data_IF_282915357361
#
_entry.id   IF_282915357361
#
_cell.length_a   1.000
_cell.length_b   1.000
_cell.length_c   1.000
_cell.angle_alpha   90.00
_cell.angle_beta   90.00
_cell.angle_gamma   90.00
#
_symmetry.space_group_name_H-M   'P 1'
#
loop_
_entity.id
_entity.type
_entity.pdbx_description
1 polymer ?
#
# COMPACT_ATOMS: atom_id res chain seq x y z
N UNK A 1 10.69 -0.10 18.37
CA UNK A 1 11.85 -1.13 17.76
C UNK A 1 11.20 -1.57 16.37
N UNK A 2 11.80 -1.33 15.66
CA UNK A 2 11.38 -1.35 13.90
C UNK A 2 11.92 -2.85 13.68
N UNK A 3 10.70 -4.06 13.30
CA UNK A 3 10.90 -5.38 13.14
C UNK A 3 10.47 -5.16 11.64
N UNK A 4 10.76 -6.39 11.35
CA UNK A 4 10.57 -6.83 9.49
C UNK A 4 10.62 -8.00 9.30
N UNK A 5 9.87 -8.72 8.43
CA UNK A 5 10.39 -9.88 7.87
C UNK A 5 9.71 -9.40 5.76
N UNK A 6 9.92 -10.85 5.67
CA UNK A 6 9.91 -11.14 4.16
C UNK A 6 9.15 -12.22 4.00
N UNK A 7 8.22 -12.22 3.29
CA UNK A 7 6.46 -12.93 2.59
C UNK A 7 7.00 -13.46 0.88
N UNK A 8 6.40 -14.31 0.22
CA UNK A 8 6.63 -14.55 -0.70
C UNK A 8 4.74 -15.01 -1.05
N UNK A 9 5.03 -14.38 -2.53
CA UNK A 9 3.75 -13.51 -3.00
C UNK A 9 4.02 -13.90 -4.47
N UNK A 10 2.38 -14.24 -5.61
CA UNK A 10 2.17 -13.69 -6.82
C UNK A 10 3.42 -12.56 -7.57
N UNK A 11 3.40 -11.15 -6.37
CA UNK A 11 4.09 -10.22 -6.52
C UNK A 11 5.46 -10.22 -6.76
N UNK A 12 6.29 -11.52 -6.08
CA UNK A 12 7.90 -11.82 -5.54
C UNK A 12 7.63 -11.38 -4.34
N UNK A 13 8.93 -11.97 -3.51
CA UNK A 13 9.17 -10.98 -2.24
C UNK A 13 8.84 -10.43 -1.87
N UNK A 14 7.70 -9.96 -0.76
CA UNK A 14 7.47 -8.57 -0.19
C UNK A 14 8.29 -8.66 1.43
N UNK A 15 8.81 -7.38 1.09
CA UNK A 15 8.91 -6.89 2.63
C UNK A 15 8.30 -5.92 3.30
N UNK A 16 8.02 -6.75 4.66
CA UNK A 16 7.09 -6.23 5.60
C UNK A 16 7.79 -5.63 6.58
N UNK A 17 7.36 -3.99 7.24
CA UNK A 17 8.36 -3.47 8.34
C UNK A 17 7.23 -3.32 9.05
N UNK A 18 7.49 -3.09 10.18
CA UNK A 18 6.32 -3.09 11.20
C UNK A 18 6.87 -2.53 12.59
N UNK A 19 6.14 -1.94 13.29
CA UNK A 19 6.39 -1.72 14.84
C UNK A 19 5.41 -2.27 15.67
N UNK A 20 6.15 -2.73 17.56
CA UNK A 20 4.73 -3.49 17.91
C UNK A 20 3.97 -1.71 18.58
N UNK A 21 2.61 -2.99 18.29
CA UNK A 21 2.07 -1.83 18.32
C UNK A 21 0.35 -2.96 19.51
N UNK A 22 -0.10 -2.19 20.87
CA UNK A 22 -0.35 -3.13 21.70
C UNK A 22 -1.99 -3.19 21.02
N UNK A 23 -2.45 -2.47 20.30
CA UNK A 23 -4.06 -2.47 19.69
C UNK A 23 -4.17 -3.06 18.02
N UNK A 24 -2.74 -3.69 17.51
CA UNK A 24 -2.93 -4.38 16.22
C UNK A 24 -3.29 -5.45 16.80
N UNK A 25 -3.73 -6.38 15.49
CA UNK A 25 -4.11 -7.61 15.51
C UNK A 25 -2.51 -8.59 15.51
N UNK A 26 -2.29 -9.05 16.00
CA UNK A 26 -1.05 -9.63 16.35
C UNK A 26 0.30 -9.00 16.66
N UNK A 27 -0.27 -7.85 17.06
CA UNK A 27 0.93 -6.89 18.07
C UNK A 27 1.41 -5.61 17.33
N UNK A 28 1.95 -5.79 15.92
CA UNK A 28 2.39 -4.87 14.80
C UNK A 28 1.76 -4.27 14.20
N UNK A 29 1.96 -3.10 14.10
CA UNK A 29 1.51 -2.12 13.01
C UNK A 29 2.31 -1.75 11.82
N UNK A 30 1.75 -1.99 10.99
CA UNK A 30 2.49 -1.99 9.19
C UNK A 30 3.06 -0.50 8.99
N UNK A 31 3.95 -0.79 9.00
CA UNK A 31 4.75 1.02 8.55
C UNK A 31 5.14 0.70 7.32
N UNK A 32 5.46 -0.82 6.62
CA UNK A 32 5.33 -0.74 4.98
C UNK A 32 5.39 -1.74 4.84
N UNK A 33 5.11 -1.84 3.23
CA UNK A 33 4.94 -2.91 2.59
C UNK A 33 5.43 -2.55 0.95
N UNK A 34 6.35 -3.05 1.00
CA UNK A 34 7.24 -3.06 -0.69
C UNK A 34 7.83 -4.29 -0.95
N UNK A 35 7.77 -4.46 -2.47
CA UNK A 35 7.65 -5.33 -3.09
C UNK A 35 9.43 -4.65 -4.33
N UNK A 36 10.10 -6.45 -5.05
CA UNK A 36 11.30 -6.29 -5.69
C UNK A 36 11.30 -5.16 -6.66
N UNK A 37 12.44 -4.36 -6.12
CA UNK A 37 12.55 -3.46 -7.27
C UNK A 37 11.60 -1.99 -7.41
N UNK A 38 10.42 -2.30 -6.44
CA UNK A 38 9.97 -0.86 -6.25
C UNK A 38 10.55 0.53 -6.09
N UNK A 39 10.36 1.43 -6.85
CA UNK A 39 11.07 2.81 -6.32
C UNK A 39 10.28 3.20 -5.05
N UNK A 40 11.72 3.49 -4.18
CA UNK A 40 11.60 4.02 -2.98
C UNK A 40 11.09 2.88 -1.98
N UNK A 41 11.09 1.86 -2.24
CA UNK A 41 10.71 0.57 -0.88
C UNK A 41 11.88 0.99 0.15
N UNK A 42 10.98 0.62 1.12
CA UNK A 42 12.03 0.46 2.17
C UNK A 42 13.35 -0.51 2.54
N UNK A 43 14.59 -0.13 3.11
CA UNK A 43 15.35 -0.82 2.97
C UNK A 43 15.70 -1.15 4.19
N UNK A 44 16.27 -2.41 4.60
CA UNK A 44 16.52 -3.07 6.30
C UNK A 44 18.05 -2.10 6.28
N UNK A 45 17.40 -1.25 7.49
CA UNK A 45 19.31 -0.81 8.22
C UNK A 45 19.29 -1.49 9.58
N UNK A 46 20.33 -1.04 9.79
CA UNK A 46 21.55 -1.26 10.82
C UNK A 46 20.20 -1.24 11.85
N UNK A 47 19.95 -2.67 13.33
CA UNK A 47 18.91 -2.20 14.13
C UNK A 47 17.79 -2.77 14.15
N UNK A 48 17.14 -2.90 12.78
CA UNK A 48 15.64 -3.64 12.43
C UNK A 48 16.18 -5.22 13.41
N UNK A 49 15.26 -5.56 13.70
CA UNK A 49 15.48 -7.28 13.70
C UNK A 49 13.96 -7.96 12.97
N UNK A 50 14.94 -8.89 12.42
CA UNK A 50 13.84 -10.06 11.79
C UNK A 50 13.07 -10.45 12.30
N UNK A 51 11.98 -10.73 12.74
CA UNK A 51 10.90 -11.42 13.04
C UNK A 51 9.40 -11.71 12.21
N UNK A 52 9.57 -13.04 11.80
CA UNK A 52 8.45 -13.47 10.99
C UNK A 52 7.07 -13.73 11.87
N UNK A 53 7.10 -14.17 13.05
CA UNK A 53 6.40 -14.19 14.07
C UNK A 53 5.31 -13.00 14.28
N UNK A 54 6.01 -11.61 14.65
CA UNK A 54 5.53 -10.67 14.64
C UNK A 54 4.44 -10.19 13.22
N UNK A 55 4.56 -11.00 12.13
CA UNK A 55 3.99 -10.68 10.96
C UNK A 55 2.82 -11.79 10.92
N UNK A 56 2.84 -12.65 11.35
CA UNK A 56 1.87 -14.09 11.09
C UNK A 56 0.53 -13.50 10.48
N UNK A 57 -0.10 -12.39 11.52
CA UNK A 57 -1.44 -11.94 11.15
C UNK A 57 -1.55 -11.24 10.19
N UNK A 58 -1.03 -10.19 9.31
CA UNK A 58 -0.45 -9.70 8.28
C UNK A 58 -0.46 -10.63 7.60
N UNK A 59 0.57 -11.13 7.53
CA UNK A 59 1.06 -12.55 6.21
C UNK A 59 -0.13 -13.15 6.36
N UNK A 60 -1.15 -13.86 7.27
CA UNK A 60 -2.50 -14.57 6.55
C UNK A 60 -3.46 -13.80 5.67
N UNK A 61 -3.45 -12.67 6.02
CA UNK A 61 -4.65 -11.34 5.41
C UNK A 61 -3.74 -11.37 4.05
N UNK A 62 -2.32 -10.86 3.99
CA UNK A 62 -2.52 -10.97 2.32
C UNK A 62 -2.42 -12.22 1.52
N UNK A 63 -1.88 -13.54 2.12
CA UNK A 63 -2.10 -14.68 1.47
C UNK A 63 -3.49 -15.03 0.99
N UNK A 64 -4.54 -14.63 2.09
CA UNK A 64 -6.23 -14.80 1.67
C UNK A 64 -6.58 -13.84 0.63
N UNK A 65 -5.93 -12.62 0.87
CA UNK A 65 -6.20 -11.82 -0.25
C UNK A 65 -5.81 -11.59 -1.48
N UNK A 66 -4.61 -12.60 -1.77
CA UNK A 66 -3.76 -13.33 -3.10
C UNK A 66 -4.78 -13.95 -3.28
N UNK A 67 -5.09 -15.14 -2.51
CA UNK A 67 -6.00 -16.32 -3.24
C UNK A 67 -7.26 -15.77 -3.42
N UNK A 68 -7.94 -14.04 -3.27
CA UNK A 68 -9.29 -14.21 -3.41
C UNK A 68 -10.52 -14.25 -2.60
N UNK A 69 -9.47 -14.85 -1.00
CA UNK A 69 -10.98 -15.30 -0.14
C UNK A 69 -10.93 -13.57 0.56
N UNK A 70 -10.18 -12.69 0.54
CA UNK A 70 -10.30 -11.55 0.99
C UNK A 70 -10.07 -10.29 0.53
N UNK A 71 -11.40 -9.41 0.59
CA UNK A 71 -11.37 -8.46 0.14
C UNK A 71 -11.42 -6.84 0.89
N UNK A 72 -11.45 -7.19 2.36
CA UNK A 72 -10.83 -6.26 2.90
C UNK A 72 -9.90 -6.56 3.86
N UNK A 73 -8.63 -5.77 4.30
CA UNK A 73 -7.80 -5.72 5.53
C UNK A 73 -8.00 -4.76 6.83
N UNK A 74 -8.25 -5.54 7.84
CA UNK A 74 -7.84 -5.57 9.15
C UNK A 74 -6.53 -5.60 9.70
N UNK A 75 -5.77 -4.51 9.01
CA UNK A 75 -4.73 -4.45 9.51
C UNK A 75 -4.28 -2.46 10.16
N UNK A 76 -3.74 -2.49 11.35
CA UNK A 76 -3.40 -1.40 11.81
C UNK A 76 -1.59 -0.80 10.78
N UNK A 77 -1.98 0.77 10.83
CA UNK A 77 -0.82 1.46 10.39
C UNK A 77 -0.25 2.33 10.81
N UNK A 78 1.14 2.05 10.71
CA UNK A 78 2.04 2.37 11.81
C UNK A 78 1.85 4.47 12.15
N UNK A 79 1.73 4.88 12.72
CA UNK A 79 1.93 7.03 12.86
C UNK A 79 3.18 7.03 12.64
N UNK A 80 3.45 7.47 11.53
CA UNK A 80 4.42 8.48 11.17
C UNK A 80 5.29 8.74 10.14
N UNK A 81 4.62 7.77 8.96
CA UNK A 81 4.77 8.22 7.51
C UNK A 81 4.14 9.56 6.93
N UNK A 82 5.02 10.02 5.99
CA UNK A 82 4.29 11.09 4.96
C UNK A 82 4.78 12.93 5.61
N UNK A 83 4.08 13.39 4.71
CA UNK A 83 3.94 14.69 5.29
C UNK A 83 2.14 14.80 5.74
N UNK A 84 1.25 16.05 5.98
CA UNK A 84 -0.01 15.98 5.89
C UNK A 84 -1.00 16.21 4.97
N UNK A 85 -0.59 16.77 3.81
CA UNK A 85 -0.88 15.88 2.31
C UNK A 85 -0.54 14.84 1.73
N UNK A 86 0.27 14.25 1.56
CA UNK A 86 0.38 12.81 1.62
C UNK A 86 -0.13 11.85 2.15
N UNK A 87 -0.18 12.17 3.73
CA UNK A 87 -1.57 11.46 4.66
C UNK A 87 -3.24 11.69 4.18
N UNK A 88 -3.31 12.84 4.23
CA UNK A 88 -4.45 13.02 3.62
C UNK A 88 -5.10 12.31 1.95
N UNK A 89 -3.65 12.36 1.46
CA UNK A 89 -4.10 11.49 0.04
C UNK A 89 -4.83 9.89 0.18
N UNK A 90 -3.49 9.87 1.26
CA UNK A 90 -3.05 8.25 1.06
C UNK A 90 -4.83 7.94 2.15
N UNK A 91 -5.60 8.94 3.09
CA UNK A 91 -6.69 7.86 3.38
C UNK A 91 -7.92 8.15 2.55
N UNK A 92 -7.82 9.19 1.40
CA UNK A 92 -8.64 8.61 0.39
C UNK A 92 -8.63 7.70 -0.80
N UNK A 93 -6.91 7.18 -0.49
CA UNK A 93 -7.13 6.26 -1.27
C UNK A 93 -7.58 4.58 -0.71
N UNK A 94 -7.33 4.99 0.54
CA UNK A 94 -8.22 3.73 1.29
C UNK A 94 -9.85 3.53 1.24
N UNK A 95 -10.44 4.69 0.84
CA UNK A 95 -11.98 5.02 0.54
C UNK A 95 -12.44 4.49 -0.69
N UNK A 96 -11.24 3.72 -1.42
CA UNK A 96 -11.49 3.46 -2.83
C UNK A 96 -11.54 1.55 -2.55
N UNK A 97 -12.98 0.87 -2.98
CA UNK A 97 -13.23 -0.55 -2.38
C UNK A 97 -12.74 -1.62 -3.46
N UNK A 98 -12.68 -2.12 -2.93
CA UNK A 98 -11.99 -3.43 -3.94
C UNK A 98 -13.05 -3.70 -4.77
N UNK A 99 -12.10 -4.70 -5.63
CA UNK A 99 -12.92 -4.90 -7.22
C UNK A 99 -13.58 -3.42 -8.00
N UNK A 100 -12.91 -2.47 -7.48
CA UNK A 100 -13.32 -0.60 -8.28
C UNK A 100 -12.34 0.20 -8.33
N UNK A 101 -12.19 0.96 -9.43
CA UNK A 101 -11.34 2.20 -9.51
C UNK A 101 -11.77 3.11 -9.57
N UNK A 102 -10.95 4.14 -9.10
CA UNK A 102 -10.45 5.74 -9.25
C UNK A 102 -10.50 6.36 -10.05
N UNK A 103 -10.00 7.78 -10.63
CA UNK A 103 -9.01 8.07 -11.65
C UNK A 103 -8.51 9.75 -10.49
N UNK A 104 -7.51 10.14 -11.18
CA UNK A 104 -6.64 11.20 -10.65
C UNK A 104 -7.17 12.18 -10.45
N UNK A 105 -8.28 12.48 -11.52
CA UNK A 105 -9.49 13.44 -11.02
C UNK A 105 -9.89 13.49 -10.45
N UNK A 106 -11.03 12.41 -10.24
CA UNK A 106 -11.39 12.33 -9.19
C UNK A 106 -11.38 12.00 -7.49
N UNK A 107 -10.43 11.77 -7.56
CA UNK A 107 -9.49 11.60 -6.38
C UNK A 107 -8.88 13.51 -5.97
N UNK A 108 -8.53 13.99 -7.20
CA UNK A 108 -8.46 15.49 -6.90
C UNK A 108 -9.56 16.45 -6.47
N UNK A 109 -10.71 15.79 -7.24
CA UNK A 109 -12.27 16.57 -7.02
C UNK A 109 -12.51 16.01 -5.55
N UNK A 110 -12.42 14.77 -5.13
CA UNK A 110 -12.42 14.35 -3.20
C UNK A 110 -12.06 15.60 -2.53
N UNK A 111 -10.72 15.38 -2.85
CA UNK A 111 -9.20 16.37 -2.00
C UNK A 111 -9.98 17.84 -1.83
N UNK A 112 -10.26 18.60 -2.80
CA UNK A 112 -10.40 19.93 -2.99
C UNK A 112 -9.23 20.92 -4.24
N UNK A 113 -8.72 19.56 -4.61
CA UNK A 113 -7.56 19.90 -5.34
C UNK A 113 -7.56 20.94 -6.67
N UNK A 114 -6.54 21.87 -6.99
CA UNK A 114 -6.90 22.47 -8.08
C UNK A 114 -6.24 21.80 -9.03
N UNK A 115 -6.30 21.79 -10.62
CA UNK A 115 -5.98 21.40 -11.40
C UNK A 115 -4.09 21.84 -11.36
N UNK A 116 -3.49 22.56 -10.68
CA UNK A 116 -2.09 22.55 -9.97
C UNK A 116 -1.92 21.63 -9.57
N UNK A 117 -2.60 21.03 -8.20
CA UNK A 117 -1.72 20.12 -7.47
C UNK A 117 -2.00 18.57 -8.31
N UNK A 118 -2.70 18.16 -9.00
CA UNK A 118 -2.88 16.83 -9.74
C UNK A 118 -1.21 16.55 -9.84
N UNK A 119 -0.25 17.19 -9.91
CA UNK A 119 1.12 16.07 -10.59
C UNK A 119 1.56 15.80 -8.58
N UNK A 120 0.72 16.90 -7.95
CA UNK A 120 2.01 16.82 -6.29
C UNK A 120 0.70 15.63 -5.56
N UNK A 121 -0.45 15.42 -6.50
CA UNK A 121 -1.21 14.24 -5.94
C UNK A 121 -1.05 13.34 -6.21
N UNK A 122 -0.51 12.86 -7.65
CA UNK A 122 0.08 11.70 -8.37
C UNK A 122 1.75 11.24 -7.89
N UNK A 123 2.35 12.39 -7.20
CA UNK A 123 3.84 12.30 -6.23
C UNK A 123 3.34 11.48 -5.12
N UNK A 124 2.31 11.86 -4.19
CA UNK A 124 2.11 11.38 -2.81
C UNK A 124 1.62 10.41 -2.93
N UNK A 125 0.53 9.58 -4.56
CA UNK A 125 0.36 8.08 -4.82
C UNK A 125 1.09 7.45 -4.55
N UNK A 126 2.16 8.34 -5.56
CA UNK A 126 3.90 7.72 -5.66
C UNK A 126 4.58 6.94 -4.46
N UNK A 127 4.12 7.84 -3.46
CA UNK A 127 4.99 7.78 -2.26
C UNK A 127 4.67 6.26 -1.03
N UNK A 128 3.51 6.26 -1.46
CA UNK A 128 2.70 5.16 -0.51
C UNK A 128 3.83 3.72 -0.27
N UNK A 129 3.93 3.73 0.87
CA UNK A 129 4.80 3.05 1.87
C UNK A 129 3.92 2.00 2.06
N UNK A 130 2.80 1.64 1.82
CA UNK A 130 1.92 0.40 2.10
C UNK A 130 1.08 0.07 0.55
N UNK A 131 1.76 -0.67 -0.19
CA UNK A 131 1.77 -1.26 -1.69
C UNK A 131 0.58 -2.58 -1.00
N UNK A 132 -0.23 -3.01 -2.24
CA UNK A 132 -1.46 -3.23 -1.81
C UNK A 132 -2.71 -3.20 -1.06
N UNK A 133 -1.94 -3.10 0.39
CA UNK A 133 -2.67 -2.86 1.81
C UNK A 133 -3.57 -1.39 1.31
N UNK A 134 -2.70 -0.59 0.95
CA UNK A 134 -3.13 0.86 0.51
C UNK A 134 -3.60 0.70 -0.95
N UNK A 135 -4.71 0.99 -1.42
CA UNK A 135 -5.01 0.74 -2.65
C UNK A 135 -4.26 1.59 -3.86
N UNK A 136 -3.61 2.23 -3.75
CA UNK A 136 -2.75 2.89 -4.75
C UNK A 136 -2.40 2.03 -6.02
N UNK A 137 -2.85 1.36 -6.71
CA UNK A 137 -2.84 0.45 -7.81
C UNK A 137 -4.51 0.64 -8.21
N UNK A 138 -5.70 0.78 -7.54
CA UNK A 138 -6.74 0.88 -7.72
C UNK A 138 -7.05 2.69 -8.72
N UNK A 139 -6.19 3.61 -8.60
CA UNK A 139 -6.27 4.43 -9.32
C UNK A 139 -6.07 5.05 -10.71
N UNK A 140 -6.17 4.89 -11.82
CA UNK A 140 -6.40 4.92 -13.31
C UNK A 140 -6.33 6.14 -13.87
N UNK A 141 -6.01 5.95 -15.05
CA UNK A 141 -5.90 7.76 -15.85
C UNK A 141 -7.87 7.50 -16.51
N UNK A 142 -8.08 8.61 -16.52
CA UNK A 142 -9.46 9.31 -17.08
C UNK A 142 -9.86 8.40 -18.50
N UNK A 143 -9.29 7.81 -19.10
CA UNK A 143 -9.34 7.26 -19.88
C UNK A 143 -9.40 5.49 -20.08
N UNK A 144 -9.03 5.58 -18.69
CA UNK A 144 -8.53 3.99 -18.23
C UNK A 144 -7.29 3.24 -18.62
N UNK A 145 -6.29 4.51 -19.02
CA UNK A 145 -4.95 3.54 -18.86
C UNK A 145 -4.55 3.65 -17.28
N UNK A 146 -3.63 2.24 -17.63
CA UNK A 146 -2.72 1.85 -16.42
C UNK A 146 -1.64 3.18 -16.63
N UNK A 147 -1.34 4.25 -15.47
CA UNK A 147 -0.05 4.56 -15.59
C UNK A 147 0.35 5.02 -14.15
N UNK A 148 1.90 5.17 -13.57
CA UNK A 148 2.36 5.20 -12.47
C UNK A 148 1.85 4.15 -11.49
N UNK A 149 2.84 3.36 -11.49
CA UNK A 149 2.86 2.29 -9.97
C UNK A 149 4.30 2.36 -9.64
N UNK A 150 4.81 2.46 -7.97
CA UNK A 150 5.89 2.25 -7.92
C UNK A 150 6.26 0.99 -7.56
N UNK A 151 5.40 -0.15 -7.85
CA UNK A 151 6.23 -1.42 -8.37
C UNK A 151 5.78 -1.91 -9.49
N UNK A 152 5.75 -1.19 -10.66
CA UNK A 152 5.78 -1.42 -12.39
C UNK A 152 4.51 -1.68 -12.71
N UNK A 153 3.84 -1.44 -14.07
CA UNK A 153 2.49 -1.24 -14.33
C UNK A 153 2.00 -3.12 -14.35
N UNK A 154 2.91 -4.34 -14.46
CA UNK A 154 2.65 -5.17 -14.92
C UNK A 154 2.01 -5.82 -13.21
N UNK A 155 2.60 -5.50 -12.35
CA UNK A 155 1.73 -5.53 -11.25
C UNK A 155 0.55 -4.69 -10.49
N UNK A 156 0.31 -3.42 -11.37
CA UNK A 156 -0.31 -2.44 -10.93
C UNK A 156 -1.79 -3.62 -11.82
N UNK A 157 -1.58 -3.96 -12.74
CA UNK A 157 -2.52 -4.84 -13.76
C UNK A 157 -2.94 -6.42 -12.92
N UNK A 158 -1.92 -6.88 -12.49
CA UNK A 158 -2.06 -7.96 -12.07
C UNK A 158 -2.80 -8.08 -10.54
N UNK A 159 -2.93 -6.62 -9.68
CA UNK A 159 -3.92 -6.40 -8.64
C UNK A 159 -5.37 -6.20 -8.90
N UNK A 160 -5.08 -5.63 -10.15
CA UNK A 160 -6.88 -5.42 -10.88
C UNK A 160 -7.51 -6.64 -11.36
N UNK A 161 -6.54 -7.49 -11.86
CA UNK A 161 -7.38 -8.69 -12.52
C UNK A 161 -7.47 -9.46 -11.58
N UNK A 162 -6.96 -9.65 -10.10
CA UNK A 162 -7.03 -10.28 -9.00
C UNK A 162 -8.68 -9.81 -8.25
N UNK A 163 -8.80 -8.63 -8.51
CA UNK A 163 -9.44 -7.44 -7.54
C UNK A 163 -11.14 -7.55 -8.71
N UNK A 164 -11.05 -8.21 -10.00
CA UNK A 164 -12.08 -8.00 -10.91
C UNK A 164 -13.32 -9.18 -11.19
#
# INVERSE_FOLDING_TARGET
>A
MTVYTTIDSPLGELLLVGEASPTAKGGTALASLSMPGQKGAAVVLDGWVRDEQAFEAIAAQLRAYFAGSLTHFDIEYAAGAGTAFQRRVWDALETVPYGTTTTYGRLAEQLGLSRAAVRALGTAIGRNPLLVVRPCHRVIGADGSLTGYAGGLERKRQLLDLEA
#
